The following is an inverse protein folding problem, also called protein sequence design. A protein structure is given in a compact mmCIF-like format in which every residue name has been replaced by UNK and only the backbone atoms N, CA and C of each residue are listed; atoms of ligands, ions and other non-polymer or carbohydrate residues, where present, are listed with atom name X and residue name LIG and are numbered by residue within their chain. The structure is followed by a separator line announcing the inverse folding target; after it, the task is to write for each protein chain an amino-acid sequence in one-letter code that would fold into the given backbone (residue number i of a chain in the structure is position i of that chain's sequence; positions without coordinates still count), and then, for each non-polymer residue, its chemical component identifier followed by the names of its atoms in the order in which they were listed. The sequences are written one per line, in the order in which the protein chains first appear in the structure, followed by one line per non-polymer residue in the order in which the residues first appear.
data_IF_379677130083
#
_entry.id   IF_379677130083
#
_cell.length_a   1.000
_cell.length_b   1.000
_cell.length_c   1.000
_cell.angle_alpha   90.00
_cell.angle_beta   90.00
_cell.angle_gamma   90.00
#
_symmetry.space_group_name_H-M   'P 1'
#
loop_
_entity.id
_entity.type
_entity.pdbx_description
1 polymer ?
#
# COMPACT_ATOMS: atom_id res chain seq x y z
N UNK A 1 -15.10 -3.30 -3.73
CA UNK A 1 -13.60 -3.04 -3.88
C UNK A 1 -13.66 -1.58 -4.23
N UNK A 2 -12.05 -1.04 -3.74
CA UNK A 2 -12.01 0.19 -3.66
C UNK A 2 -10.25 0.32 -3.78
N UNK A 3 -9.58 0.86 -4.08
CA UNK A 3 -8.18 1.46 -3.97
C UNK A 3 -7.49 2.46 -2.79
N UNK A 4 -6.63 1.80 -2.21
CA UNK A 4 -6.46 1.81 -0.35
C UNK A 4 -5.52 2.61 -0.74
N UNK A 5 -4.54 3.32 -0.32
CA UNK A 5 -3.50 4.00 -0.68
C UNK A 5 -2.62 3.84 1.20
N UNK A 6 -1.92 3.57 1.34
CA UNK A 6 -1.02 3.28 2.54
C UNK A 6 -0.07 3.78 2.56
N UNK A 7 0.20 5.11 3.48
CA UNK A 7 1.69 5.96 3.74
C UNK A 7 1.99 5.27 5.10
N UNK A 8 2.97 4.19 5.11
CA UNK A 8 3.68 3.40 6.05
C UNK A 8 3.15 2.04 5.25
N UNK A 9 4.65 1.14 5.21
CA UNK A 9 4.60 -0.27 5.35
C UNK A 9 5.40 -0.81 6.55
N UNK A 10 5.55 -0.65 7.85
CA UNK A 10 6.11 -0.69 9.17
C UNK A 10 5.09 -1.72 9.55
N UNK A 11 5.26 -2.31 10.76
CA UNK A 11 4.53 -3.12 11.50
C UNK A 11 2.72 -3.31 11.34
N UNK A 12 2.50 -2.10 11.66
CA UNK A 12 1.20 -1.94 11.87
C UNK A 12 0.74 -1.77 10.50
N UNK A 13 0.79 -1.25 9.50
CA UNK A 13 0.76 -0.96 8.13
C UNK A 13 0.72 -2.19 7.31
N UNK A 14 1.74 -3.08 7.44
CA UNK A 14 1.86 -4.43 6.87
C UNK A 14 0.65 -5.33 7.51
N UNK A 15 0.45 -5.59 8.81
CA UNK A 15 -0.82 -6.07 8.86
C UNK A 15 -2.07 -5.65 8.47
N UNK A 16 -2.24 -4.50 8.47
CA UNK A 16 -3.74 -3.26 7.93
C UNK A 16 -3.38 -3.59 6.34
N UNK A 17 -2.42 -3.52 5.60
CA UNK A 17 -1.95 -3.49 4.27
C UNK A 17 -3.22 -5.29 3.95
N UNK A 18 -2.58 -6.38 4.11
CA UNK A 18 -2.68 -7.85 4.45
C UNK A 18 -4.51 -8.11 4.46
N UNK A 19 -4.87 -7.26 5.74
CA UNK A 19 -6.55 -7.28 6.06
C UNK A 19 -7.21 -6.67 4.61
N UNK A 20 -7.04 -5.82 4.46
CA UNK A 20 -7.28 -4.43 3.25
C UNK A 20 -7.07 -5.38 1.52
N UNK A 21 -6.23 -6.36 1.82
CA UNK A 21 -5.85 -7.43 0.79
C UNK A 21 -6.87 -8.32 0.58
N UNK A 22 -7.11 -8.78 1.89
CA UNK A 22 -8.02 -9.70 1.93
C UNK A 22 -9.52 -9.83 1.98
N UNK A 23 -9.71 -8.48 2.26
CA UNK A 23 -11.51 -8.14 1.44
C UNK A 23 -11.23 -7.50 0.28
N UNK A 24 -10.39 -7.65 -0.52
CA UNK A 24 -10.59 -7.24 -1.99
C UNK A 24 -10.46 -5.89 -2.43
N UNK A 25 -9.82 -5.06 -1.63
CA UNK A 25 -9.19 -4.03 -2.18
C UNK A 25 -8.00 -3.66 -3.16
N UNK A 26 -7.81 -2.99 -3.48
CA UNK A 26 -6.62 -2.69 -4.41
C UNK A 26 -5.95 -1.72 -3.58
N UNK A 27 -4.42 -2.25 -3.88
CA UNK A 27 -3.59 -1.69 -2.73
C UNK A 27 -2.42 -0.59 -3.65
N UNK A 28 -2.04 0.68 -3.07
CA UNK A 28 -1.54 1.41 -3.28
C UNK A 28 -0.63 1.60 -2.16
N UNK A 29 1.06 1.32 -2.22
CA UNK A 29 2.09 1.77 -1.20
C UNK A 29 2.87 2.27 -1.15
N UNK A 30 2.95 2.68 -0.08
CA UNK A 30 4.18 3.76 -0.03
C UNK A 30 5.22 4.04 1.08
N UNK A 31 6.52 4.34 1.31
CA UNK A 31 7.06 3.97 2.66
C UNK A 31 8.45 4.88 2.61
N UNK A 32 9.25 5.44 3.44
CA UNK A 32 10.07 6.31 3.25
C UNK A 32 11.39 5.48 2.48
N UNK A 33 11.67 3.77 3.32
CA UNK A 33 12.34 3.52 2.92
C UNK A 33 11.49 2.28 2.11
N UNK A 34 11.97 1.95 0.54
CA UNK A 34 10.80 1.71 -0.60
C UNK A 34 10.83 0.02 -0.58
N UNK A 35 12.12 -0.46 -0.04
CA UNK A 35 11.85 -2.25 0.16
C UNK A 35 10.73 -2.66 0.91
N UNK A 36 10.33 -1.86 1.54
CA UNK A 36 9.19 -2.43 2.68
C UNK A 36 7.70 -2.35 1.78
N UNK A 37 7.37 -1.55 1.23
CA UNK A 37 6.33 -1.21 0.40
C UNK A 37 6.79 -1.93 -0.54
N UNK A 38 7.63 -2.40 -1.36
CA UNK A 38 7.91 -3.26 -2.59
C UNK A 38 7.40 -4.82 -2.02
N UNK A 39 8.79 -5.52 -1.21
CA UNK A 39 8.29 -6.36 -0.84
C UNK A 39 6.97 -6.71 -0.36
N UNK A 40 6.11 -5.84 -0.09
CA UNK A 40 4.64 -6.21 0.60
C UNK A 40 3.94 -6.36 -0.32
N UNK A 41 3.92 -5.19 -1.93
CA UNK A 41 3.40 -4.99 -3.07
C UNK A 41 3.50 -6.24 -4.17
N UNK A 42 4.67 -6.94 -3.98
CA UNK A 42 5.05 -8.01 -4.12
C UNK A 42 4.34 -9.31 -4.03
N UNK A 43 4.06 -9.60 -2.63
CA UNK A 43 3.36 -10.48 -1.66
C UNK A 43 2.07 -10.29 -1.97
N UNK A 44 1.56 -8.89 -2.04
CA UNK A 44 -0.22 -9.02 -2.19
C UNK A 44 -0.87 -8.83 -3.74
N UNK A 45 0.11 -8.30 -4.79
CA UNK A 45 -0.33 -7.94 -6.10
C UNK A 45 -0.41 -6.63 -5.92
N UNK A 46 0.25 -5.89 -4.99
CA UNK A 46 -0.35 -4.13 -4.81
C UNK A 46 0.39 -3.47 -5.90
N UNK A 47 0.60 -2.00 -5.75
CA UNK A 47 1.59 -1.04 -6.25
C UNK A 47 2.15 -0.51 -5.43
N UNK A 48 3.37 -0.49 -5.65
CA UNK A 48 4.48 0.67 -4.61
C UNK A 48 4.82 1.65 -5.42
N UNK A 49 4.76 2.69 -4.67
CA UNK A 49 5.04 4.05 -5.43
C UNK A 49 6.41 4.86 -5.16
N UNK A 50 6.96 5.93 -5.48
CA UNK A 50 8.22 6.01 -4.74
C UNK A 50 8.17 6.93 -3.79
N UNK A 51 6.95 8.15 -3.93
CA UNK A 51 6.19 9.44 -3.81
C UNK A 51 4.89 9.32 -2.86
N UNK A 52 5.20 10.06 -1.41
CA UNK A 52 3.83 9.80 -0.93
C UNK A 52 2.67 10.41 -1.66
N UNK A 53 3.15 11.78 -2.66
CA UNK A 53 1.84 12.25 -3.38
C UNK A 53 1.32 11.42 -4.40
N UNK A 54 2.19 10.36 -4.60
CA UNK A 54 1.92 9.09 -6.18
C UNK A 54 0.25 8.54 -5.23
N UNK A 55 0.56 7.83 -3.61
CA UNK A 55 -0.62 7.66 -3.34
C UNK A 55 -1.42 8.26 -3.66
N UNK A 56 -1.64 9.67 -3.17
CA UNK A 56 -3.12 10.54 -2.54
C UNK A 56 -3.72 10.38 -4.20
N UNK A 57 -2.75 10.42 -5.80
CA UNK A 57 -3.32 10.70 -6.76
C UNK A 57 -3.59 9.29 -7.53
N UNK A 58 -3.31 8.14 -7.14
CA UNK A 58 -4.02 6.88 -7.11
C UNK A 58 -5.23 6.53 -6.77
N UNK A 59 -5.15 6.50 -5.44
CA UNK A 59 -5.94 5.74 -4.11
C UNK A 59 -7.02 6.64 -3.67
N UNK A 60 -7.87 6.13 -3.69
CA UNK A 60 -9.66 6.53 -3.11
C UNK A 60 -9.52 6.81 -1.66
N UNK A 61 -8.95 6.52 -1.34
CA UNK A 61 -9.05 6.35 0.36
C UNK A 61 -7.34 6.36 0.72
N UNK A 62 -7.08 7.14 1.50
CA UNK A 62 -5.57 6.84 2.23
C UNK A 62 -5.87 6.88 3.85
#
# INVERSE_FOLDING_TARGET
MATVGLLGTGRMGSAMTRALHAAGHELILWNRSPEAAQRLATELGGTAVERPRDVAAMAGIC
#
